data_IF_621410365659
#
_entry.id   IF_621410365659
#
_cell.length_a   1.000
_cell.length_b   1.000
_cell.length_c   1.000
_cell.angle_alpha   90.00
_cell.angle_beta   90.00
_cell.angle_gamma   90.00
#
_symmetry.space_group_name_H-M   'P 1'
#
loop_
_entity.id
_entity.type
_entity.pdbx_description
1 polymer ?
#
# COMPACT_ATOMS: atom_id res chain seq x y z
N UNK A 1 9.94 21.34 19.26
CA UNK A 1 9.08 21.05 17.55
C UNK A 1 9.61 20.26 16.80
N UNK A 2 11.45 20.21 16.67
CA UNK A 2 12.06 18.93 15.55
C UNK A 2 11.80 18.33 16.40
N UNK A 3 12.24 17.46 17.46
CA UNK A 3 11.92 16.62 18.26
C UNK A 3 10.59 15.90 18.02
N UNK A 4 9.54 16.72 18.02
CA UNK A 4 8.27 16.37 18.18
C UNK A 4 8.09 15.99 16.66
N UNK A 5 8.18 16.74 16.02
CA UNK A 5 7.74 16.39 14.37
C UNK A 5 8.96 15.15 13.64
N UNK A 6 9.80 14.59 14.62
CA UNK A 6 10.96 13.59 14.49
C UNK A 6 10.51 11.86 14.98
N UNK A 7 9.52 12.35 16.18
CA UNK A 7 8.33 11.73 16.66
C UNK A 7 7.18 11.29 16.07
N UNK A 8 6.77 12.22 15.36
CA UNK A 8 5.55 11.97 14.91
C UNK A 8 5.42 11.33 13.19
N UNK A 9 6.82 11.51 12.52
CA UNK A 9 6.95 11.27 11.16
C UNK A 9 8.35 10.11 10.71
N UNK A 10 8.51 10.02 11.98
CA UNK A 10 9.77 8.88 12.11
C UNK A 10 9.79 7.50 13.00
N UNK A 11 8.58 7.75 13.95
CA UNK A 11 8.52 6.95 14.65
C UNK A 11 10.03 6.35 15.91
N UNK A 12 10.72 7.45 16.18
CA UNK A 12 11.50 7.28 17.02
C UNK A 12 13.08 6.27 16.18
N UNK A 13 12.75 5.92 15.31
CA UNK A 13 13.88 5.09 14.47
C UNK A 13 13.45 3.82 15.36
N UNK A 14 12.66 2.88 16.14
CA UNK A 14 12.44 1.74 16.82
C UNK A 14 11.64 1.18 15.94
N UNK A 15 11.47 0.93 15.32
CA UNK A 15 10.56 -0.17 13.98
C UNK A 15 11.26 -1.26 14.09
N UNK A 16 10.78 -2.33 14.42
CA UNK A 16 11.06 -3.97 14.27
C UNK A 16 10.84 -4.26 12.63
N UNK A 17 11.20 -5.56 12.21
CA UNK A 17 11.57 -6.41 11.13
C UNK A 17 9.76 -6.98 10.58
N UNK A 18 9.10 -7.72 11.94
CA UNK A 18 7.89 -7.81 11.44
C UNK A 18 6.71 -6.92 11.21
N UNK A 19 7.10 -5.48 12.16
CA UNK A 19 6.31 -4.55 12.81
C UNK A 19 5.97 -3.68 11.22
N UNK A 20 7.61 -3.56 10.42
CA UNK A 20 7.52 -3.42 9.30
C UNK A 20 7.25 -3.95 7.69
N UNK A 21 7.70 -5.33 7.87
CA UNK A 21 6.83 -6.44 7.42
C UNK A 21 5.23 -6.26 7.50
N UNK A 22 4.28 -6.30 8.44
CA UNK A 22 2.88 -6.02 8.64
C UNK A 22 2.76 -4.74 7.74
N UNK A 23 3.28 -3.58 8.46
CA UNK A 23 2.73 -2.34 7.78
C UNK A 23 2.73 -2.32 6.46
N UNK A 24 3.47 -3.04 5.74
CA UNK A 24 4.02 -3.08 4.29
C UNK A 24 2.32 -3.58 3.57
N UNK A 25 2.05 -4.62 4.02
CA UNK A 25 0.90 -5.91 4.13
C UNK A 25 -0.31 -5.13 4.61
N UNK A 26 -0.51 -4.16 5.59
CA UNK A 26 -1.59 -3.28 5.67
C UNK A 26 -1.60 -2.44 4.67
N UNK A 27 -0.67 -1.24 4.25
CA UNK A 27 -0.83 -0.44 3.41
C UNK A 27 -1.40 -0.66 2.64
N UNK A 28 -1.04 -1.99 1.39
CA UNK A 28 -1.39 -2.32 0.28
C UNK A 28 -2.66 -3.38 0.45
N UNK A 29 -2.69 -3.80 1.36
CA UNK A 29 -4.32 -4.26 1.56
C UNK A 29 -5.02 -3.53 1.38
N UNK A 30 -5.70 -2.44 0.20
CA UNK A 30 -7.11 -2.16 -0.22
C UNK A 30 -8.41 -2.57 -0.03
N UNK A 31 -9.09 -1.89 0.07
CA UNK A 31 -10.94 -2.60 -0.40
C UNK A 31 -11.16 -2.77 -1.63
N UNK A 32 -10.44 -1.38 -2.78
CA UNK A 32 -10.28 -2.31 -3.98
C UNK A 32 -9.15 -3.70 -4.49
N UNK A 33 -8.17 -4.35 -3.83
CA UNK A 33 -7.27 -5.09 -3.43
C UNK A 33 -7.98 -6.73 -3.17
N UNK A 34 -9.06 -6.86 -2.52
CA UNK A 34 -10.06 -7.55 -2.07
C UNK A 34 -10.91 -7.98 -3.49
N UNK A 35 -11.92 -6.74 -3.50
CA UNK A 35 -12.84 -6.50 -4.82
C UNK A 35 -12.08 -6.62 -5.97
N UNK A 36 -11.27 -6.44 -6.23
CA UNK A 36 -10.50 -6.21 -8.08
C UNK A 36 -10.27 -7.65 -8.25
N UNK A 37 -9.48 -8.24 -7.13
CA UNK A 37 -8.74 -9.44 -7.25
C UNK A 37 -10.05 -10.65 -7.35
N UNK A 38 -10.58 -10.60 -6.88
CA UNK A 38 -11.93 -11.34 -7.14
C UNK A 38 -12.38 -11.00 -8.20
N UNK A 39 -12.46 -10.08 -8.76
CA UNK A 39 -13.57 -9.76 -9.98
C UNK A 39 -12.57 -10.18 -10.98
N UNK A 40 -11.36 -10.26 -11.46
CA UNK A 40 -10.90 -10.62 -11.97
C UNK A 40 -10.02 -12.19 -11.98
N UNK A 41 -10.99 -12.53 -11.10
CA UNK A 41 -10.91 -14.46 -10.53
C UNK A 41 -12.11 -14.52 -11.21
N UNK A 42 -13.51 -13.79 -11.55
CA UNK A 42 -14.45 -13.93 -11.49
C UNK A 42 -14.45 -13.72 -13.65
N UNK A 43 -13.64 -12.96 -13.91
CA UNK A 43 -13.12 -12.72 -15.77
C UNK A 43 -12.32 -13.62 -15.83
N UNK A 44 -10.71 -14.92 -15.65
CA UNK A 44 -10.31 -14.78 -16.28
C UNK A 44 -9.96 -16.54 -15.16
N UNK A 45 -10.66 -16.62 -14.36
CA UNK A 45 -10.26 -17.71 -13.59
C UNK A 45 -9.05 -17.80 -12.39
N UNK A 46 -8.26 -19.08 -12.40
CA UNK A 46 -7.15 -18.79 -11.38
C UNK A 46 -5.61 -18.00 -11.77
N UNK A 47 -6.08 -17.70 -13.50
CA UNK A 47 -4.83 -16.93 -13.73
C UNK A 47 -4.86 -15.29 -12.94
N UNK A 48 -6.07 -14.66 -13.03
CA UNK A 48 -6.48 -13.38 -12.55
C UNK A 48 -5.92 -13.07 -11.44
N UNK A 49 -6.29 -13.29 -10.50
CA UNK A 49 -5.78 -13.42 -9.23
C UNK A 49 -4.44 -13.46 -9.05
N UNK A 50 -3.45 -14.42 -9.84
CA UNK A 50 -2.11 -14.77 -10.08
C UNK A 50 -1.59 -13.30 -10.59
N UNK A 51 -2.10 -13.23 -11.20
CA UNK A 51 -1.76 -12.24 -11.88
C UNK A 51 -2.07 -10.23 -11.63
N UNK A 52 -2.82 -10.29 -11.02
CA UNK A 52 -3.03 -9.34 -9.84
C UNK A 52 -2.17 -9.47 -8.88
N UNK A 53 -1.71 -10.29 -8.05
CA UNK A 53 -0.98 -10.43 -7.08
C UNK A 53 0.43 -10.41 -7.49
N UNK A 54 0.55 -10.88 -8.39
CA UNK A 54 2.21 -11.06 -8.70
C UNK A 54 2.18 -10.13 -9.50
N UNK A 55 1.64 -8.92 -10.29
CA UNK A 55 1.67 -7.92 -10.69
C UNK A 55 2.16 -6.68 -9.89
N UNK A 56 1.96 -6.88 -8.91
CA UNK A 56 1.98 -6.02 -7.85
C UNK A 56 3.05 -5.81 -6.69
N UNK A 57 3.22 -7.68 -6.60
CA UNK A 57 4.36 -7.74 -5.90
C UNK A 57 6.04 -7.24 -6.42
N UNK A 58 5.99 -7.60 -7.60
CA UNK A 58 6.51 -7.50 -8.35
C UNK A 58 7.51 -5.77 -7.85
N UNK A 59 7.17 -4.86 -8.09
CA UNK A 59 7.42 -3.56 -7.56
C UNK A 59 7.69 -3.01 -6.50
N UNK A 60 7.52 -4.15 -5.45
CA UNK A 60 7.18 -3.83 -3.76
C UNK A 60 8.27 -4.62 -3.74
N UNK A 61 9.00 -5.86 -4.35
CA UNK A 61 10.31 -6.28 -4.01
C UNK A 61 11.31 -5.66 -4.92
N UNK A 62 11.24 -4.90 -6.03
CA UNK A 62 11.91 -4.28 -6.21
C UNK A 62 12.86 -2.65 -5.13
N UNK A 63 11.18 -2.51 -4.64
CA UNK A 63 11.42 -1.32 -3.61
C UNK A 63 11.96 -1.43 -3.01
N UNK A 64 11.90 -2.36 -1.97
CA UNK A 64 12.76 -3.06 -0.90
C UNK A 64 14.22 -2.54 -1.15
N UNK A 65 15.22 -2.91 -2.40
CA UNK A 65 16.50 -2.47 -2.63
C UNK A 65 16.95 -1.04 -3.19
N UNK A 66 15.90 -0.49 -3.49
CA UNK A 66 16.36 1.15 -3.76
C UNK A 66 16.00 2.11 -2.26
N UNK A 67 14.78 1.09 -1.35
CA UNK A 67 14.50 1.67 0.01
C UNK A 67 16.35 1.56 0.73
N UNK A 68 16.75 0.89 0.59
CA UNK A 68 18.08 1.17 1.37
C UNK A 68 19.33 1.91 0.95
N UNK A 69 18.78 2.06 -0.51
CA UNK A 69 20.02 2.98 -1.27
C UNK A 69 19.66 3.99 -0.88
N UNK A 70 18.26 4.60 -0.87
CA UNK A 70 18.08 6.05 0.04
C UNK A 70 18.60 6.54 1.58
N UNK A 71 18.72 5.06 2.03
CA UNK A 71 18.96 5.39 3.50
C UNK A 71 20.59 5.23 3.68
N UNK A 72 21.27 4.34 2.84
CA UNK A 72 22.84 4.64 2.63
C UNK A 72 23.29 6.05 2.17
N UNK A 73 22.57 6.37 0.85
CA UNK A 73 23.13 7.68 0.02
C UNK A 73 22.90 8.96 0.75
N UNK A 74 21.50 9.06 1.28
CA UNK A 74 21.07 10.25 2.09
C UNK A 74 20.37 9.90 3.10
N UNK A 75 20.97 9.66 4.68
CA UNK A 75 20.01 9.04 5.87
C UNK A 75 19.27 10.79 6.01
N UNK A 76 20.12 11.58 5.72
CA UNK A 76 18.81 12.94 6.41
C UNK A 76 17.60 13.13 5.81
N UNK A 77 17.43 12.37 4.86
CA UNK A 77 16.18 12.64 3.90
C UNK A 77 15.24 12.35 4.51
N UNK A 78 14.23 13.21 4.64
CA UNK A 78 12.52 12.97 4.84
C UNK A 78 11.67 12.23 4.09
N UNK A 79 11.10 12.88 3.07
CA UNK A 79 10.86 12.30 1.91
C UNK A 79 11.96 12.06 0.76
N UNK A 80 11.49 11.14 -0.59
CA UNK A 80 12.23 11.02 -1.47
C UNK A 80 12.20 12.31 -2.40
N UNK A 81 11.14 13.14 -2.62
CA UNK A 81 11.69 14.50 -3.46
C UNK A 81 12.50 15.16 -3.21
N UNK A 82 13.59 14.75 -1.47
CA UNK A 82 14.28 15.79 -0.87
C UNK A 82 15.49 15.44 -1.73
N UNK A 83 15.75 13.85 -2.23
CA UNK A 83 16.89 13.55 -3.01
C UNK A 83 16.60 13.66 -4.63
N UNK A 84 15.03 14.25 -5.26
CA UNK A 84 15.13 14.60 -6.29
C UNK A 84 15.71 16.12 -6.52
N UNK A 85 15.46 16.31 -5.33
CA UNK A 85 15.36 18.13 -5.20
C UNK A 85 17.27 18.06 -5.15
N UNK A 86 17.63 17.77 -4.34
CA UNK A 86 19.36 17.38 -4.41
C UNK A 86 20.16 17.08 -5.42
N UNK A 87 19.44 16.29 -6.41
CA UNK A 87 20.00 15.79 -7.42
C UNK A 87 20.16 16.63 -8.79
N UNK A 88 18.87 16.69 -8.59
CA UNK A 88 18.34 17.19 -10.59
C UNK A 88 17.11 19.06 -10.17
N UNK A 89 17.30 19.11 -9.27
CA UNK A 89 17.01 20.25 -9.22
C UNK A 89 15.82 21.05 -8.51
N UNK A 90 15.35 22.38 -8.33
CA UNK A 90 14.08 23.23 -8.15
C UNK A 90 13.28 22.74 -8.93
N UNK A 91 13.23 22.74 -10.17
CA UNK A 91 12.01 22.49 -11.54
C UNK A 91 11.61 20.91 -11.03
N UNK A 92 12.78 20.17 -11.37
CA UNK A 92 11.89 18.53 -11.35
C UNK A 92 11.20 18.14 -10.41
N UNK A 93 11.94 18.92 -8.69
CA UNK A 93 11.09 18.97 -7.79
C UNK A 93 10.16 19.15 -7.63
N UNK A 94 9.50 20.55 -8.52
CA UNK A 94 8.08 20.45 -8.39
C UNK A 94 7.40 20.02 -9.15
N UNK A 95 8.06 19.27 -10.28
CA UNK A 95 6.70 18.22 -10.89
C UNK A 95 6.49 16.97 -10.26
N UNK A 96 7.90 16.52 -9.77
CA UNK A 96 7.60 15.22 -8.90
C UNK A 96 6.80 15.58 -8.01
N UNK A 97 6.65 17.05 -7.07
CA UNK A 97 5.61 16.97 -5.72
C UNK A 97 5.06 17.02 -6.81
N UNK A 98 3.87 17.44 -7.50
CA UNK A 98 2.92 17.07 -8.32
C UNK A 98 2.54 15.92 -8.63
N UNK A 99 3.00 14.68 -9.32
CA UNK A 99 3.24 13.71 -9.55
C UNK A 99 2.85 12.57 -8.29
N UNK A 100 3.72 13.27 -7.06
CA UNK A 100 3.56 12.60 -5.67
C UNK A 100 2.09 12.86 -4.98
N UNK A 101 1.79 14.11 -4.82
CA UNK A 101 0.73 14.36 -4.28
C UNK A 101 -1.22 13.62 -5.54
N UNK A 102 -0.84 13.72 -6.32
CA UNK A 102 -1.62 13.36 -7.78
C UNK A 102 -2.01 11.85 -7.30
N UNK A 103 -0.80 11.41 -7.28
CA UNK A 103 -0.89 9.97 -6.60
C UNK A 103 -1.60 9.67 -5.38
N UNK A 104 -1.41 10.43 -4.77
CA UNK A 104 -1.58 9.88 -2.90
C UNK A 104 -3.42 10.58 -2.87
N UNK A 105 -3.55 11.62 -3.87
CA UNK A 105 -5.08 12.02 -4.05
C UNK A 105 -6.12 11.52 -4.60
N UNK A 106 -5.54 10.10 -5.28
CA UNK A 106 -6.09 9.14 -6.61
C UNK A 106 -5.79 7.79 -5.35
N UNK A 107 -5.01 7.65 -4.96
CA UNK A 107 -4.72 6.58 -4.05
C UNK A 107 -6.10 6.54 -2.96
N UNK A 108 -6.14 7.97 -1.72
CA UNK A 108 -6.80 8.29 -1.26
C UNK A 108 -8.51 8.59 -1.35
N UNK A 109 -9.13 8.52 -3.10
CA UNK A 109 -10.00 8.76 -3.56
C UNK A 109 -10.60 7.28 -3.83
N UNK A 110 -9.70 6.59 -4.30
CA UNK A 110 -9.85 5.23 -4.53
C UNK A 110 -10.16 4.64 -3.28
N UNK A 111 -9.73 4.37 -2.06
CA UNK A 111 -9.87 4.27 -0.43
C UNK A 111 -11.05 4.37 0.01
N UNK A 112 -11.95 5.99 -0.40
CA UNK A 112 -12.58 6.26 0.03
C UNK A 112 -13.91 5.54 -0.48
N UNK A 113 -13.82 5.51 -2.07
CA UNK A 113 -15.14 5.24 -2.87
C UNK A 113 -15.24 3.84 -2.30
N UNK A 114 -14.10 2.97 -2.34
CA UNK A 114 -14.05 1.49 -1.80
C UNK A 114 -15.14 1.24 -0.39
N UNK A 115 -13.98 2.07 0.55
CA UNK A 115 -15.11 2.59 1.85
C UNK A 115 -16.79 3.02 1.98
N UNK A 116 -16.78 3.71 1.29
CA UNK A 116 -18.09 4.39 1.16
C UNK A 116 -19.19 3.23 0.45
N UNK A 117 -18.79 2.76 -0.63
CA UNK A 117 -19.79 1.47 -1.55
C UNK A 117 -20.45 0.50 -0.81
N UNK A 118 -18.81 0.30 0.22
CA UNK A 118 -19.30 -1.08 1.62
C UNK A 118 -20.33 -0.75 2.46
N UNK A 119 -20.18 0.31 3.05
CA UNK A 119 -20.83 0.94 4.08
C UNK A 119 -22.25 1.11 3.47
N UNK A 120 -22.30 1.98 2.24
CA UNK A 120 -24.03 2.06 2.11
C UNK A 120 -24.27 0.72 1.59
N UNK A 121 -23.59 -0.28 1.28
CA UNK A 121 -24.20 -1.59 0.85
C UNK A 121 -25.12 -2.40 2.40
N UNK A 122 -24.81 -1.87 3.63
CA UNK A 122 -24.79 -2.88 4.82
C UNK A 122 -25.96 -1.87 5.59
N UNK A 123 -25.65 -0.79 5.76
CA UNK A 123 -26.67 0.09 6.39
C UNK A 123 -27.71 1.00 5.21
N UNK A 124 -29.23 0.55 5.23
CA UNK A 124 -30.04 0.07 4.53
C UNK A 124 -30.15 1.77 4.75
N UNK A 125 -30.33 2.62 3.54
CA UNK A 125 -30.81 4.11 3.30
C UNK A 125 -29.15 5.35 3.77
N UNK A 126 -28.45 4.85 3.99
CA UNK A 126 -27.31 5.22 4.13
C UNK A 126 -26.94 6.11 3.28
N UNK A 127 -27.12 7.47 3.58
CA UNK A 127 -26.48 8.51 2.12
C UNK A 127 -24.69 8.48 2.10
N UNK A 128 -24.35 8.71 0.90
CA UNK A 128 -22.61 8.45 0.50
C UNK A 128 -22.17 9.32 1.08
N UNK A 129 -22.79 10.65 1.32
CA UNK A 129 -21.99 11.85 1.86
C UNK A 129 -21.79 11.61 3.27
N UNK A 130 -22.79 11.26 4.04
CA UNK A 130 -22.26 10.75 5.38
C UNK A 130 -21.47 9.85 6.25
N UNK A 131 -21.83 8.49 4.69
CA UNK A 131 -20.58 7.49 4.95
C UNK A 131 -19.22 7.87 5.14
N UNK A 132 -18.89 9.18 3.66
CA UNK A 132 -18.25 9.97 3.57
C UNK A 132 -17.52 10.67 4.84
N UNK A 133 -18.00 11.41 5.15
CA UNK A 133 -17.89 11.99 6.61
C UNK A 133 -17.62 11.45 8.00
N UNK A 134 -18.15 10.18 7.99
CA UNK A 134 -17.66 8.90 9.07
C UNK A 134 -16.63 8.31 8.61
N UNK A 135 -16.16 7.81 7.38
CA UNK A 135 -14.99 7.64 7.40
C UNK A 135 -13.38 8.47 7.33
N UNK A 136 -14.04 9.40 6.64
CA UNK A 136 -13.16 10.61 7.15
C UNK A 136 -12.88 10.78 8.74
N UNK A 137 -13.77 11.22 9.57
CA UNK A 137 -13.90 11.25 11.15
C UNK A 137 -12.98 10.05 11.29
N UNK A 138 -13.30 9.03 11.10
CA UNK A 138 -12.44 7.82 11.48
C UNK A 138 -10.95 7.70 11.02
N UNK A 139 -10.94 8.19 9.73
CA UNK A 139 -9.17 8.34 9.54
C UNK A 139 -8.19 9.08 10.07
N UNK A 140 -9.48 11.10 10.12
CA UNK A 140 -8.86 12.33 10.93
C UNK A 140 -8.66 11.89 12.32
N UNK A 141 -9.31 11.15 12.74
CA UNK A 141 -9.41 10.80 14.52
C UNK A 141 -7.85 9.82 15.10
N UNK A 142 -8.16 8.67 14.05
CA UNK A 142 -7.10 7.80 14.13
C UNK A 142 -5.66 8.54 14.13
N UNK A 143 -5.09 9.26 12.77
CA UNK A 143 -3.89 10.10 12.02
C UNK A 143 -3.84 11.12 12.92
N UNK A 144 -4.79 11.86 13.53
CA UNK A 144 -4.30 13.00 14.24
C UNK A 144 -3.95 12.73 15.95
N UNK A 145 -4.78 11.29 16.85
CA UNK A 145 -3.97 10.96 17.99
C UNK A 145 -2.97 9.97 17.97
N UNK A 146 -2.34 9.65 16.55
CA UNK A 146 -1.51 8.31 16.87
C UNK A 146 -0.13 8.62 16.24
N UNK A 147 0.01 9.26 15.15
CA UNK A 147 1.01 10.19 14.55
C UNK A 147 1.44 8.80 13.69
N UNK A 148 2.85 8.56 13.32
CA UNK A 148 3.38 7.74 12.68
C UNK A 148 3.45 6.31 13.30
N UNK A 149 4.43 6.66 14.46
CA UNK A 149 4.64 5.81 15.55
C UNK A 149 3.56 5.11 15.88
N UNK A 150 2.27 5.51 16.10
CA UNK A 150 0.94 4.57 16.25
C UNK A 150 0.46 3.80 15.13
N UNK A 151 0.69 4.50 14.18
CA UNK A 151 0.45 3.91 12.61
C UNK A 151 0.80 2.55 12.49
N UNK A 152 2.20 2.32 12.79
CA UNK A 152 2.79 1.10 12.92
C UNK A 152 2.03 -0.59 13.76
N UNK A 153 2.08 -0.14 15.03
CA UNK A 153 1.54 -0.75 15.68
C UNK A 153 -0.29 -1.23 15.54
N UNK A 154 -0.80 -0.03 15.09
CA UNK A 154 -2.24 -0.49 14.68
C UNK A 154 -2.26 -1.13 13.46
N UNK A 155 -1.22 -0.62 12.33
CA UNK A 155 -0.94 -1.37 11.05
C UNK A 155 -1.49 -3.05 11.54
N UNK A 156 -0.16 -3.29 12.37
CA UNK A 156 -0.31 -4.71 12.74
C UNK A 156 -1.20 -5.30 13.28
N UNK A 157 -2.17 -4.66 14.22
CA UNK A 157 -3.63 -5.15 14.51
C UNK A 157 -4.55 -5.30 13.39
N UNK A 158 -4.89 -4.48 12.41
CA UNK A 158 -5.64 -4.60 11.30
C UNK A 158 -5.39 -5.26 10.58
N UNK A 159 -3.30 -5.54 10.28
CA UNK A 159 -3.60 -6.82 9.18
C UNK A 159 -3.59 -8.52 9.99
N UNK A 160 -3.36 -8.40 11.14
CA UNK A 160 -3.79 -9.64 12.10
C UNK A 160 -5.30 -9.90 12.11
N UNK A 161 -6.27 -8.57 12.05
CA UNK A 161 -7.38 -9.08 11.63
C UNK A 161 -7.60 -9.59 10.45
N UNK A 162 -7.44 -8.83 9.37
CA UNK A 162 -7.67 -9.26 8.16
C UNK A 162 -7.07 -10.62 8.02
N UNK A 163 -5.68 -11.03 8.09
CA UNK A 163 -5.75 -12.35 8.08
C UNK A 163 -6.70 -13.22 8.69
N UNK A 164 -6.74 -13.30 9.93
CA UNK A 164 -7.91 -14.13 10.80
C UNK A 164 -9.28 -14.12 10.31
N UNK A 165 -9.69 -12.93 9.38
CA UNK A 165 -10.83 -12.90 8.46
C UNK A 165 -10.81 -13.95 7.72
N UNK A 166 -9.52 -13.75 6.65
CA UNK A 166 -9.48 -14.68 5.58
C UNK A 166 -9.27 -15.74 5.87
N UNK A 167 -9.13 -16.43 6.60
CA UNK A 167 -8.67 -17.78 6.82
C UNK A 167 -9.69 -18.19 7.17
N UNK A 168 -10.81 -17.68 8.05
CA UNK A 168 -12.38 -18.02 8.33
C UNK A 168 -12.91 -18.20 7.14
N UNK A 169 -12.91 -17.56 6.32
CA UNK A 169 -13.37 -17.86 4.58
C UNK A 169 -12.94 -18.63 4.14
N UNK A 170 -11.64 -19.34 3.67
CA UNK A 170 -11.46 -20.11 3.69
C UNK A 170 -11.43 -21.49 4.06
N UNK A 171 -11.79 -21.14 5.37
CA UNK A 171 -12.03 -22.88 6.38
C UNK A 171 -13.48 -23.07 5.49
N UNK A 172 -14.44 -22.00 5.62
CA UNK A 172 -15.78 -22.43 5.51
C UNK A 172 -16.03 -22.46 3.82
N UNK A 173 -15.35 -21.68 2.84
CA UNK A 173 -15.84 -22.46 1.57
C UNK A 173 -15.00 -23.64 1.07
N UNK A 174 -13.85 -24.08 1.88
CA UNK A 174 -13.53 -25.45 1.41
C UNK A 174 -13.41 -26.44 1.85
N UNK A 175 -13.84 -26.27 3.46
CA UNK A 175 -13.58 -27.28 4.57
C UNK A 175 -14.93 -27.22 5.57
N UNK A 176 -15.74 -26.52 5.22
CA UNK A 176 -17.53 -26.71 5.90
C UNK A 176 -18.56 -27.72 5.34
N UNK A 177 -18.32 -28.43 5.78
CA UNK A 177 -19.35 -29.62 4.62
C UNK A 177 -20.94 -29.29 5.72
N UNK A 178 -21.13 -28.55 6.49
CA UNK A 178 -22.34 -28.94 7.44
C UNK A 178 -23.08 -27.39 7.09
N UNK A 179 -22.60 -26.27 5.85
CA UNK A 179 -23.22 -25.43 5.84
C UNK A 179 -24.51 -25.28 4.65
N UNK A 180 -25.33 -24.51 4.11
CA UNK A 180 -26.53 -24.73 3.69
C UNK A 180 -26.62 -24.72 2.16
N UNK A 181 -25.55 -25.81 1.73
CA UNK A 181 -25.67 -26.70 0.81
C UNK A 181 -25.03 -26.59 -0.54
N UNK A 182 -24.17 -25.77 -0.71
CA UNK A 182 -23.45 -25.50 -2.44
C UNK A 182 -22.29 -25.82 -2.74
N UNK A 183 -21.11 -25.30 -1.12
CA UNK A 183 -19.97 -25.44 -1.02
C UNK A 183 -19.80 -25.55 0.32
N UNK A 184 -18.50 -26.17 0.56
CA UNK A 184 -18.05 -27.19 1.50
C UNK A 184 -16.65 -28.08 1.69
N UNK A 185 -16.58 -27.98 0.11
CA UNK A 185 -15.27 -28.98 -0.30
C UNK A 185 -14.14 -28.82 -1.61
N UNK A 186 -13.15 -28.75 -1.36
CA UNK A 186 -12.42 -28.10 -2.50
C UNK A 186 -12.95 -29.30 -3.70
N UNK A 187 -13.04 -30.49 -3.39
CA UNK A 187 -13.60 -31.48 -4.47
C UNK A 187 -14.94 -30.73 -5.19
N UNK A 188 -15.74 -30.34 -4.35
CA UNK A 188 -17.15 -29.25 -4.75
C UNK A 188 -17.23 -28.16 -5.72
N UNK A 189 -16.01 -27.44 -5.19
CA UNK A 189 -15.56 -26.09 -5.84
C UNK A 189 -15.18 -26.41 -7.24
N UNK A 190 -14.01 -27.47 -7.14
CA UNK A 190 -13.21 -28.26 -8.35
C UNK A 190 -14.50 -28.15 -9.34
N UNK A 191 -14.99 -29.20 -8.59
CA UNK A 191 -16.62 -29.80 -10.03
C UNK A 191 -17.55 -28.91 -10.60
N UNK A 192 -17.76 -27.73 -9.57
CA UNK A 192 -18.58 -26.78 -10.47
C UNK A 192 -17.67 -25.85 -11.35
N UNK A 193 -16.63 -25.57 -11.10
CA UNK A 193 -16.29 -24.86 -11.84
C UNK A 193 -15.45 -25.31 -12.90
N UNK A 194 -15.63 -27.25 -13.08
CA UNK A 194 -15.52 -27.40 -14.31
C UNK A 194 -16.64 -28.07 -15.05
N UNK A 195 -17.77 -27.80 -14.20
CA UNK A 195 -19.44 -27.28 -15.13
C UNK A 195 -19.39 -26.50 -15.67
N UNK A 196 -18.85 -25.59 -15.26
CA UNK A 196 -19.08 -23.78 -15.89
C UNK A 196 -18.37 -23.42 -16.99
N UNK A 197 -18.99 -22.87 -17.44
CA UNK A 197 -17.85 -22.44 -19.02
C UNK A 197 -17.40 -21.29 -18.88
N UNK A 198 -15.77 -21.31 -18.96
CA UNK A 198 -14.67 -20.31 -18.85
C UNK A 198 -15.31 -18.77 -19.90
N UNK A 199 -13.95 -18.29 -19.61
CA UNK A 199 -13.86 -17.04 -20.89
C UNK A 199 -13.28 -17.90 -21.76
N UNK A 200 -14.04 -17.16 -22.94
CA UNK A 200 -13.42 -17.32 -24.71
C UNK A 200 -11.76 -17.49 -24.78
N UNK A 201 -11.35 -16.43 -24.16
CA UNK A 201 -10.02 -16.26 -24.17
C UNK A 201 -9.19 -16.94 -23.24
N UNK A 202 -9.63 -18.18 -22.34
CA UNK A 202 -8.69 -19.20 -21.63
C UNK A 202 -8.54 -20.38 -22.57
N UNK A 203 -7.40 -21.14 -22.18
CA UNK A 203 -7.29 -22.43 -23.10
C UNK A 203 -8.65 -23.33 -22.39
N UNK A 204 -9.31 -24.13 -22.93
CA UNK A 204 -10.47 -25.02 -23.23
C UNK A 204 -11.24 -24.37 -22.35
N UNK A 205 -11.43 -22.84 -22.83
CA UNK A 205 -12.75 -22.23 -22.13
C UNK A 205 -12.84 -22.61 -20.19
N UNK A 206 -11.70 -22.60 -19.58
CA UNK A 206 -11.40 -23.38 -18.13
C UNK A 206 -11.37 -22.34 -17.28
N UNK A 207 -12.02 -22.03 -15.79
CA UNK A 207 -11.66 -21.34 -14.84
C UNK A 207 -10.45 -21.65 -14.40
N UNK A 208 -9.96 -22.91 -14.58
CA UNK A 208 -9.17 -23.82 -13.63
C UNK A 208 -7.46 -23.40 -14.31
N UNK A 209 -7.41 -23.22 -15.74
CA UNK A 209 -6.13 -23.29 -16.95
C UNK A 209 -5.55 -21.72 -16.17
N UNK A 210 -4.28 -21.88 -15.81
CA UNK A 210 -3.30 -20.91 -16.10
C UNK A 210 -3.67 -20.12 -17.48
N UNK A 211 -3.30 -20.86 -18.12
CA UNK A 211 -3.27 -20.06 -19.35
C UNK A 211 -4.16 -19.35 -19.91
N UNK A 212 -4.22 -17.69 -19.73
CA UNK A 212 -5.63 -17.00 -19.84
C UNK A 212 -4.65 -15.65 -20.70
N UNK A 213 -4.85 -15.08 -22.14
CA UNK A 213 -4.75 -14.47 -22.51
C UNK A 213 -4.99 -13.05 -21.97
N UNK A 214 -6.02 -12.82 -21.59
CA UNK A 214 -6.39 -11.60 -21.01
C UNK A 214 -6.00 -11.21 -19.53
N UNK A 215 -5.76 -12.64 -18.76
CA UNK A 215 -5.31 -12.60 -17.77
C UNK A 215 -3.68 -11.72 -17.56
N UNK A 216 -2.87 -12.73 -19.10
CA UNK A 216 -1.41 -11.92 -18.85
C UNK A 216 -1.22 -10.72 -19.38
N UNK A 217 -2.52 -10.18 -20.47
CA UNK A 217 -2.50 -8.49 -20.95
C UNK A 217 -2.33 -7.66 -19.81
N UNK A 218 -4.04 -8.48 -19.03
CA UNK A 218 -3.87 -7.57 -17.54
C UNK A 218 -2.74 -7.40 -16.51
N UNK A 219 -1.69 -8.62 -16.38
CA UNK A 219 -0.77 -8.58 -15.70
C UNK A 219 0.30 -7.67 -16.07
N UNK A 220 0.69 -7.46 -17.34
CA UNK A 220 1.70 -6.84 -17.66
C UNK A 220 1.24 -5.27 -17.23
N UNK A 221 -0.20 -4.82 -17.39
CA UNK A 221 -1.08 -3.16 -17.38
C UNK A 221 -0.77 -3.30 -15.98
N UNK A 222 -1.38 -3.89 -15.13
CA UNK A 222 -1.21 -4.43 -13.69
C UNK A 222 0.43 -3.92 -13.45
N UNK A 223 1.52 -4.80 -13.61
CA UNK A 223 2.90 -4.31 -13.38
C UNK A 223 3.39 -2.89 -13.67
N UNK A 224 3.09 -2.54 -14.70
CA UNK A 224 3.13 -1.04 -15.31
C UNK A 224 2.54 -0.14 -14.38
N UNK A 225 1.40 0.13 -13.98
CA UNK A 225 0.47 0.86 -13.11
C UNK A 225 0.95 0.88 -11.99
N UNK A 226 1.32 -0.65 -11.05
CA UNK A 226 1.90 -0.65 -9.94
C UNK A 226 3.55 0.02 -9.87
N UNK A 227 4.02 -0.01 -10.31
CA UNK A 227 6.05 0.86 -10.77
C UNK A 227 5.66 2.45 -10.53
N UNK A 228 4.24 2.85 -11.11
CA UNK A 228 3.83 4.60 -10.95
C UNK A 228 3.37 4.60 -9.51
N UNK A 229 2.02 3.42 -8.85
CA UNK A 229 1.65 3.64 -7.36
C UNK A 229 2.65 3.28 -6.74
N UNK A 230 3.60 2.19 -6.97
CA UNK A 230 4.77 2.48 -5.62
C UNK A 230 5.88 3.68 -5.38
N UNK A 231 6.57 3.41 -6.67
CA UNK A 231 7.75 4.40 -6.40
C UNK A 231 7.23 6.38 -6.36
N UNK A 232 6.16 6.41 -6.85
CA UNK A 232 5.64 7.84 -6.60
C UNK A 232 5.11 8.08 -5.23
N UNK A 233 4.45 7.06 -4.81
CA UNK A 233 3.58 7.40 -3.38
C UNK A 233 4.42 7.65 -2.10
N UNK A 234 4.42 8.58 -1.44
CA UNK A 234 5.33 8.97 -0.73
C UNK A 234 5.04 8.32 0.90
N UNK A 235 3.83 7.52 0.88
CA UNK A 235 3.68 6.86 1.66
C UNK A 235 4.47 5.56 2.24
N UNK A 236 4.62 4.80 1.03
CA UNK A 236 5.78 3.74 0.92
C UNK A 236 7.55 3.89 1.56
N UNK A 237 7.88 5.23 1.00
CA UNK A 237 8.69 5.93 1.38
C UNK A 237 9.27 6.35 2.35
N UNK A 238 7.80 7.29 3.17
CA UNK A 238 7.87 7.10 4.26
C UNK A 238 7.74 5.96 5.79
N UNK A 239 7.08 4.72 5.27
CA UNK A 239 7.58 3.70 5.94
C UNK A 239 9.30 3.07 5.82
N UNK A 240 9.51 3.70 4.60
CA UNK A 240 11.57 3.16 4.47
C UNK A 240 11.87 3.95 5.28
N UNK A 241 11.74 5.23 5.47
CA UNK A 241 12.86 6.59 5.86
C UNK A 241 12.67 5.96 7.88
N UNK A 242 11.21 5.37 8.11
CA UNK A 242 11.28 5.30 9.57
C UNK A 242 12.12 3.78 9.80
N UNK A 243 12.07 3.08 8.95
CA UNK A 243 12.74 1.69 9.57
C UNK A 243 14.43 1.33 8.66
N UNK A 244 15.22 0.85 10.12
CA UNK A 244 16.75 0.83 9.97
C UNK A 244 16.81 0.28 9.08
N UNK A 245 17.86 0.30 8.04
CA UNK A 245 18.31 -0.23 6.91
C UNK A 245 17.99 -1.44 6.59
N UNK A 246 18.86 -2.01 7.85
CA UNK A 246 18.78 -3.83 7.67
C UNK A 246 17.90 -4.07 7.78
N UNK A 247 16.81 -3.94 8.69
CA UNK A 247 15.26 -4.29 8.92
C UNK A 247 14.57 -3.93 8.13
N UNK A 248 14.02 -2.76 6.92
CA UNK A 248 13.86 -2.53 6.39
C UNK A 248 13.93 -2.74 5.19
N UNK A 249 15.13 -3.28 4.62
CA UNK A 249 14.68 -4.58 3.58
C UNK A 249 14.49 -5.48 3.40
N UNK A 250 14.38 -6.51 4.44
CA UNK A 250 13.87 -7.48 4.74
C UNK A 250 12.37 -7.30 5.34
N UNK A 251 12.39 -6.02 5.49
CA UNK A 251 10.60 -5.71 6.30
C UNK A 251 9.71 -5.99 4.79
N UNK A 252 10.10 -4.90 3.99
CA UNK A 252 10.27 -4.64 2.52
C UNK A 252 10.12 -5.80 1.91
N UNK A 253 10.83 -6.74 1.37
CA UNK A 253 11.25 -8.17 1.03
C UNK A 253 10.14 -9.21 1.31
N UNK A 254 9.78 -9.11 2.85
CA UNK A 254 9.16 -10.31 3.81
C UNK A 254 7.60 -9.60 3.97
N UNK A 255 7.54 -8.19 3.73
CA UNK A 255 6.10 -7.66 3.61
C UNK A 255 5.27 -7.91 2.26
N UNK A 256 6.28 -7.38 1.18
CA UNK A 256 6.13 -7.99 -0.35
C UNK A 256 5.17 -9.37 -0.64
N UNK A 257 6.37 -10.54 -0.24
CA UNK A 257 6.22 -11.60 -0.23
C UNK A 257 4.47 -12.33 0.47
N UNK A 258 4.96 -11.62 1.83
CA UNK A 258 3.39 -12.02 2.36
C UNK A 258 2.36 -11.43 1.63
N UNK A 259 2.20 -9.87 1.32
CA UNK A 259 1.55 -9.55 0.66
C UNK A 259 0.77 -9.69 -0.86
N UNK A 260 1.49 -11.13 -1.52
CA UNK A 260 1.13 -11.74 -2.61
C UNK A 260 -0.31 -12.73 -1.73
N UNK A 261 0.08 -13.17 -0.94
CA UNK A 261 -0.67 -14.13 0.13
C UNK A 261 -2.35 -13.91 0.03
N UNK A 262 -2.84 -11.93 0.22
CA UNK A 262 -3.91 -11.76 0.83
C UNK A 262 -4.76 -11.76 -0.42
N UNK A 263 -4.38 -10.92 -1.23
CA UNK A 263 -5.44 -11.05 -2.81
C UNK A 263 -5.54 -12.30 -3.85
N UNK A 264 -4.16 -13.27 -3.49
CA UNK A 264 -4.40 -14.47 -4.25
C UNK A 264 -5.40 -15.35 -2.99
N UNK A 265 -5.03 -15.78 -1.96
CA UNK A 265 -5.93 -16.64 -1.05
C UNK A 265 -7.37 -16.30 -0.86
N UNK A 266 -7.81 -14.46 -0.85
CA UNK A 266 -9.09 -13.90 -0.92
C UNK A 266 -9.92 -14.32 -2.38
N UNK A 267 -9.35 -13.92 -3.42
CA UNK A 267 -9.66 -14.24 -4.74
C UNK A 267 -9.97 -15.64 -5.43
N UNK A 268 -9.23 -16.50 -4.63
CA UNK A 268 -9.32 -17.65 -5.43
C UNK A 268 -10.39 -18.47 -3.94
N UNK A 269 -10.23 -17.61 -3.08
CA UNK A 269 -11.54 -18.57 -2.16
C UNK A 269 -13.09 -17.66 -2.42
N UNK A 270 -12.90 -16.59 -2.48
CA UNK A 270 -14.14 -15.74 -2.46
C UNK A 270 -14.67 -15.91 -4.05
N UNK A 271 -13.62 -15.07 -4.95
CA UNK A 271 -14.18 -15.34 -6.43
C UNK A 271 -14.11 -16.26 -6.91
N UNK A 272 -13.57 -17.54 -6.69
CA UNK A 272 -13.97 -18.78 -7.53
C UNK A 272 -15.56 -19.15 -7.03
N UNK A 273 -15.81 -18.86 -5.75
CA UNK A 273 -16.96 -18.87 -5.03
C UNK A 273 -18.00 -18.40 -5.17
N UNK A 274 -17.65 -17.29 -6.02
CA UNK A 274 -18.35 -16.44 -6.51
C UNK A 274 -18.58 -16.67 -7.86
N UNK A 275 -18.42 -17.43 -8.71
CA UNK A 275 -18.15 -18.28 -10.21
C UNK A 275 -18.70 -19.45 -9.97
N UNK A 276 -18.62 -20.35 -9.10
CA UNK A 276 -19.21 -21.56 -8.24
C UNK A 276 -20.61 -21.38 -8.22
N UNK A 277 -21.31 -20.38 -8.00
CA UNK A 277 -22.86 -19.99 -7.25
C UNK A 277 -23.37 -19.05 -8.66
N UNK A 278 -22.75 -18.27 -8.87
CA UNK A 278 -23.09 -17.00 -10.28
C UNK A 278 -23.69 -16.08 -9.46
N UNK A 279 -22.60 -15.62 -8.23
CA UNK A 279 -23.48 -14.52 -7.32
C UNK A 279 -22.16 -13.63 -6.78
N UNK A 280 -22.75 -12.07 -6.82
CA UNK A 280 -22.00 -11.20 -6.20
C UNK A 280 -20.83 -11.82 -5.21
N UNK A 281 -19.29 -11.16 -5.46
CA UNK A 281 -18.36 -11.64 -3.93
C UNK A 281 -18.79 -11.03 -2.31
N UNK A 282 -19.71 -9.96 -2.76
CA UNK A 282 -20.34 -9.79 -0.92
C UNK A 282 -21.22 -10.66 -0.92
N UNK A 283 -22.16 -10.82 -1.76
CA UNK A 283 -23.40 -12.25 -1.88
C UNK A 283 -22.81 -13.12 -1.65
N UNK A 284 -21.65 -13.73 -1.76
CA UNK A 284 -21.19 -14.94 -2.09
C UNK A 284 -20.59 -14.79 0.04
N UNK A 285 -20.42 -14.09 0.52
CA UNK A 285 -20.18 -13.37 1.77
C UNK A 285 -21.68 -14.29 2.83
N UNK A 286 -22.29 -13.25 2.35
CA UNK A 286 -24.07 -13.65 2.84
C UNK A 286 -24.24 -14.96 2.74
N UNK A 287 -24.18 -16.10 1.52
CA UNK A 287 -25.09 -17.43 0.71
C UNK A 287 -23.68 -18.29 2.54
N UNK A 288 -22.32 -17.76 2.38
CA UNK A 288 -21.64 -18.54 3.32
C UNK A 288 -21.67 -18.71 4.81
N UNK A 289 -21.76 -17.50 5.26
CA UNK A 289 -21.93 -17.13 6.59
C UNK A 289 -22.63 -15.93 7.00
N UNK A 290 -23.72 -15.53 6.76
CA UNK A 290 -24.87 -14.63 6.69
C UNK A 290 -24.74 -13.55 7.18
N UNK A 291 -25.54 -12.90 8.20
CA UNK A 291 -25.32 -11.79 8.16
C UNK A 291 -23.35 -11.43 8.94
N UNK A 292 -23.24 -12.63 9.75
CA UNK A 292 -21.58 -12.80 10.27
C UNK A 292 -20.76 -12.55 8.95
N UNK A 293 -20.81 -13.33 8.04
CA UNK A 293 -20.07 -12.94 6.77
C UNK A 293 -20.09 -11.41 6.14
N UNK A 294 -21.33 -10.83 6.06
CA UNK A 294 -21.12 -9.05 6.37
C UNK A 294 -20.59 -8.49 6.93
N UNK A 295 -21.05 -8.66 8.30
CA UNK A 295 -19.65 -8.09 9.23
C UNK A 295 -18.39 -8.13 9.18
N UNK A 296 -18.23 -9.73 8.71
CA UNK A 296 -16.19 -9.64 9.00
C UNK A 296 -16.04 -8.69 7.47
N UNK A 297 -16.46 -9.12 6.39
CA UNK A 297 -16.19 -8.21 4.89
C UNK A 297 -16.29 -6.61 5.32
N UNK A 298 -16.83 -5.61 6.05
CA UNK A 298 -17.13 -4.34 6.65
C UNK A 298 -16.09 -4.06 7.72
N UNK A 299 -15.46 -5.31 8.60
CA UNK A 299 -14.05 -5.04 9.26
C UNK A 299 -13.18 -5.28 8.26
N UNK A 300 -12.70 -6.19 7.39
CA UNK A 300 -11.66 -5.82 6.68
C UNK A 300 -11.82 -5.17 5.86
N UNK A 301 -12.56 -4.36 5.38
CA UNK A 301 -12.73 -3.40 4.60
C UNK A 301 -12.82 -1.98 5.59
N UNK A 302 -13.09 -1.51 6.58
CA UNK A 302 -12.89 -0.35 7.26
C UNK A 302 -11.55 -0.37 8.03
N UNK A 303 -10.52 -1.68 8.33
CA UNK A 303 -9.61 -2.06 8.90
C UNK A 303 -8.64 -1.73 7.71
N UNK A 304 -8.58 -1.52 6.54
CA UNK A 304 -7.76 -1.43 5.45
C UNK A 304 -7.72 0.20 5.25
N UNK A 305 -9.25 0.50 4.83
CA UNK A 305 -9.22 2.03 4.54
C UNK A 305 -8.79 2.65 5.57
N UNK A 306 -9.03 2.45 7.16
CA UNK A 306 -8.69 2.93 8.66
C UNK A 306 -6.43 3.13 8.14
N UNK A 307 -6.49 2.05 7.61
CA UNK A 307 -4.98 1.84 7.55
C UNK A 307 -3.99 2.74 6.93
N UNK A 308 -4.56 2.76 5.38
CA UNK A 308 -4.13 2.81 4.25
C UNK A 308 -4.42 3.93 4.43
N UNK A 309 -5.51 4.81 4.51
CA UNK A 309 -6.19 6.10 4.51
C UNK A 309 -5.06 7.22 5.49
N UNK A 310 -4.43 6.77 6.50
CA UNK A 310 -3.84 6.98 7.55
C UNK A 310 -2.86 7.71 6.87
N UNK A 311 -2.10 6.38 6.78
CA UNK A 311 -0.44 6.79 5.85
C UNK A 311 -0.71 7.84 4.94
N UNK A 312 -1.64 7.93 3.53
CA UNK A 312 -2.11 8.51 3.01
C UNK A 312 -1.82 10.08 3.36
N UNK A 313 -2.78 10.18 4.12
CA UNK A 313 -2.91 11.55 5.13
C UNK A 313 -1.67 12.27 5.24
N UNK A 314 -1.06 11.72 6.21
CA UNK A 314 0.27 11.68 6.49
C UNK A 314 1.46 11.67 5.66
N UNK A 315 1.41 11.30 4.03
CA UNK A 315 1.91 11.23 3.12
C UNK A 315 1.79 12.65 2.51
N UNK A 316 0.50 13.29 2.23
CA UNK A 316 0.47 14.44 1.65
C UNK A 316 0.93 15.65 2.62
N UNK A 317 1.03 15.46 4.05
CA UNK A 317 1.18 16.53 4.91
C UNK A 317 2.36 16.47 4.91
N UNK A 318 3.17 15.41 4.46
CA UNK A 318 4.55 14.95 4.38
C UNK A 318 5.61 16.06 3.67
N UNK A 319 4.91 15.83 2.05
CA UNK A 319 5.31 16.62 1.06
C UNK A 319 4.81 17.60 1.09
N UNK A 320 3.95 18.25 1.80
CA UNK A 320 3.63 19.84 1.96
C UNK A 320 4.56 20.90 2.55
N UNK A 321 4.64 20.15 3.96
CA UNK A 321 5.74 20.41 5.25
C UNK A 321 7.23 20.72 4.62
N UNK A 322 7.51 19.57 4.24
CA UNK A 322 9.14 18.91 3.90
C UNK A 322 9.83 19.15 2.84
N UNK A 323 8.75 19.46 1.59
CA UNK A 323 9.39 19.58 -0.03
C UNK A 323 8.59 21.20 -0.35
N UNK A 324 7.22 21.57 -0.35
CA UNK A 324 6.71 22.75 0.08
C UNK A 324 6.68 23.91 0.44
N UNK A 325 6.60 23.66 1.44
CA UNK A 325 6.85 24.80 2.93
C UNK A 325 8.06 25.15 3.09
N UNK A 326 8.82 24.28 3.90
CA UNK A 326 10.33 23.99 3.66
C UNK A 326 10.76 24.75 2.73
N UNK A 327 10.95 24.22 1.58
CA UNK A 327 11.98 24.76 0.43
C UNK A 327 11.64 25.79 -0.32
N UNK A 328 10.46 25.58 -0.73
CA UNK A 328 9.85 26.53 -1.60
C UNK A 328 8.92 27.83 -1.31
N UNK A 329 8.26 27.89 -0.37
CA UNK A 329 7.52 28.99 0.37
C UNK A 329 8.33 29.78 1.54
N UNK A 330 8.71 28.99 2.23
CA UNK A 330 10.00 29.70 3.54
C UNK A 330 9.41 30.73 4.09
N UNK A 331 8.10 30.47 4.65
CA UNK A 331 7.33 31.66 5.10
C UNK A 331 8.17 32.30 6.51
N UNK A 332 8.98 31.25 7.29
CA UNK A 332 9.50 31.42 8.28
C UNK A 332 10.88 31.69 8.18
N UNK A 333 11.49 32.59 7.66
CA UNK A 333 12.98 32.70 7.75
C UNK A 333 13.64 32.96 9.14
N UNK A 334 13.61 31.35 10.15
CA UNK A 334 14.59 31.42 11.03
C UNK A 334 15.65 30.19 10.73
N UNK A 335 17.00 30.66 9.65
CA UNK A 335 17.49 29.99 9.69
C UNK A 335 18.01 28.41 9.85
N UNK A 336 16.76 27.94 8.91
CA UNK A 336 17.75 26.81 8.58
C UNK A 336 18.41 26.81 7.16
N UNK A 337 20.17 27.41 7.63
CA UNK A 337 21.24 27.72 7.30
C UNK A 337 21.06 27.29 5.85
N UNK A 338 21.22 27.87 5.04
CA UNK A 338 21.76 27.43 3.79
C UNK A 338 23.07 26.91 3.39
N UNK A 339 23.47 27.28 4.69
CA UNK A 339 25.27 26.54 4.73
C UNK A 339 24.65 24.66 4.91
N UNK A 340 23.67 24.46 5.85
CA UNK A 340 23.14 22.84 6.30
C UNK A 340 23.24 22.18 4.61
N UNK A 341 24.01 21.36 5.07
CA UNK A 341 23.86 20.02 4.11
C UNK A 341 23.14 18.74 4.26
N UNK A 342 21.67 19.15 3.32
CA UNK A 342 20.63 18.62 2.88
C UNK A 342 20.91 16.75 3.35
N UNK A 343 22.14 16.52 2.98
CA UNK A 343 21.95 14.89 3.16
C UNK A 343 22.64 14.43 4.50
N UNK A 344 23.37 15.07 5.38
CA UNK A 344 24.34 14.98 6.63
C UNK A 344 24.03 15.49 7.57
N UNK A 345 22.76 16.75 7.41
CA UNK A 345 22.47 17.91 8.43
C UNK A 345 23.66 18.53 9.50
N UNK A 346 24.69 18.84 9.03
CA UNK A 346 25.75 19.44 9.34
C UNK A 346 26.08 20.60 8.12
N UNK A 347 26.47 21.64 8.72
CA UNK A 347 26.88 23.14 8.54
C UNK A 347 27.99 22.93 7.39
N UNK A 348 27.51 22.96 6.26
CA UNK A 348 28.69 23.21 4.90
C UNK A 348 29.05 24.88 4.88
N UNK A 349 30.94 24.70 4.52
CA UNK A 349 31.63 26.51 4.39
C UNK A 349 32.06 26.32 5.23
N UNK A 350 33.22 27.59 5.68
CA UNK A 350 34.55 27.38 6.28
C UNK A 350 34.25 27.83 7.44
N UNK A 351 33.01 29.02 8.34
CA UNK A 351 32.36 29.12 9.49
C UNK A 351 31.71 27.88 10.30
N UNK A 352 31.14 26.71 9.50
CA UNK A 352 30.97 25.22 10.60
C UNK A 352 31.52 25.22 11.73
N UNK A 353 31.45 24.88 12.84
CA UNK A 353 32.69 24.46 14.12
C UNK A 353 33.65 23.20 13.53
N UNK A 354 34.48 22.56 13.29
CA UNK A 354 35.04 21.48 12.71
C UNK A 354 34.93 20.54 13.20
N UNK A 355 33.85 20.05 14.56
CA UNK A 355 33.01 18.69 14.20
C UNK A 355 32.10 18.60 13.63
N UNK A 356 31.25 19.89 13.43
CA UNK A 356 29.95 20.17 12.84
C UNK A 356 29.84 20.25 11.34
N UNK A 357 30.99 20.26 10.71
CA UNK A 357 30.96 20.86 9.42
C UNK A 357 30.62 19.37 8.06
N UNK A 358 30.13 19.71 7.08
CA UNK A 358 29.78 18.61 6.32
C UNK A 358 30.90 18.35 5.15
N UNK A 359 30.78 16.79 5.34
CA UNK A 359 31.91 15.83 4.68
C UNK A 359 31.43 15.62 3.46
N UNK A 360 29.88 15.84 3.36
CA UNK A 360 29.44 15.40 2.09
C UNK A 360 29.88 16.15 0.89
N UNK A 361 30.79 15.39 -0.17
CA UNK A 361 31.31 15.76 -1.56
C UNK A 361 30.01 16.78 -2.31
N UNK A 362 30.17 17.79 -3.16
CA UNK A 362 28.92 18.46 -3.61
C UNK A 362 28.69 17.39 -5.18
N UNK A 363 27.45 17.36 -5.81
CA UNK A 363 27.28 16.91 -6.95
C UNK A 363 28.23 17.11 -8.06
N UNK A 364 29.01 18.17 -7.96
CA UNK A 364 29.49 18.42 -9.21
C UNK A 364 31.08 17.48 -8.97
N UNK A 365 31.40 17.07 -8.09
CA UNK A 365 32.48 16.44 -7.65
C UNK A 365 32.51 14.93 -7.21
N UNK A 366 30.92 14.30 -6.91
CA UNK A 366 30.73 13.40 -6.99
C UNK A 366 31.31 12.31 -8.16
N UNK A 367 32.43 10.99 -7.91
CA UNK A 367 32.30 10.43 -9.50
C UNK A 367 31.08 9.44 -9.58
N UNK A 368 30.03 8.99 -8.78
CA UNK A 368 29.18 8.53 -8.61
C UNK A 368 27.81 9.36 -9.50
N UNK A 369 27.98 10.69 -8.74
CA UNK A 369 26.91 11.21 -9.83
C UNK A 369 27.22 11.74 -11.28
N UNK A 370 28.67 11.98 -11.42
CA UNK A 370 29.47 11.91 -12.83
C UNK A 370 28.86 10.66 -13.97
N UNK A 371 29.45 9.51 -13.08
CA UNK A 371 29.13 8.54 -14.26
C UNK A 371 27.31 7.65 -14.34
N UNK A 372 26.45 8.02 -13.19
CA UNK A 372 25.05 8.71 -13.81
C UNK A 372 24.26 9.41 -14.60
N UNK A 373 25.27 10.32 -14.98
CA UNK A 373 25.13 11.89 -15.87
C UNK A 373 25.65 11.46 -17.03
N UNK A 374 26.66 10.37 -17.07
CA UNK A 374 26.88 9.99 -18.42
C UNK A 374 25.91 8.63 -19.41
#
# INVERSE_FOLDING_TARGET
>A
MQVMLDTDFDAGGQVSLGLTATTIVSQWTWAATLLQSSTVAAKNGISGPFWYAAGATIPLLLFATISVQLKTRAPGAKTFLQVIQARFGSRTHLIFCFFAILTNVIVTSMLMLGGCAVLTHIVEDLELEFAAMVLVAIIGGYTFIGGLGATFYMSYFNTSVIFAILLVFMVQIYHNPGGNGALGSINRVYSLLNCSEGPPGNQENSYLTFISLDGFIFGIINVVGNFGTVFVDQSYWQSSVAAKPKQGMWGFLLGGLVWFAVPFAFATTMGLAYVSLSLVPVAVANEVLGYRGHVMIVLIILMSVTSTGSAEVIAITSIVVYDLYQIHLRPYRRVADSNGCILCGKCRGRMANPRDQCSCTSMTGCKQCTADDM
#
